data_IF_958837356996
#
_entry.id   IF_958837356996
#
_cell.length_a   1.000
_cell.length_b   1.000
_cell.length_c   1.000
_cell.angle_alpha   90.00
_cell.angle_beta   90.00
_cell.angle_gamma   90.00
#
_symmetry.space_group_name_H-M   'P 1'
#
loop_
_entity.id
_entity.type
_entity.pdbx_description
1 polymer ?
#
# COMPACT_ATOMS: atom_id res chain seq x y z
N UNK A 1 -0.62 -10.01 2.06
CA UNK A 1 -1.50 -9.80 3.21
C UNK A 1 -3.09 -9.77 2.84
N UNK A 2 -3.89 -10.45 3.65
CA UNK A 2 -5.21 -10.60 3.31
C UNK A 2 -5.49 -8.95 3.54
N UNK A 3 -5.15 -8.23 4.35
CA UNK A 3 -6.01 -7.14 4.52
C UNK A 3 -6.01 -6.14 3.41
N UNK A 4 -4.65 -6.01 2.62
CA UNK A 4 -4.11 -5.45 1.40
C UNK A 4 -4.81 -5.85 0.46
N UNK A 5 -5.50 -7.41 0.20
CA UNK A 5 -5.95 -7.73 -0.99
C UNK A 5 -7.56 -7.14 -0.63
N UNK A 6 -8.29 -7.28 0.46
CA UNK A 6 -9.68 -7.09 0.38
C UNK A 6 -9.51 -5.42 0.41
N UNK A 7 -8.26 -4.57 0.85
CA UNK A 7 -8.44 -3.41 0.03
C UNK A 7 -9.00 -2.80 -1.32
N UNK A 8 -8.01 -3.97 -1.76
CA UNK A 8 -7.51 -3.69 -3.62
C UNK A 8 -9.05 -4.51 -4.25
N UNK A 9 -9.91 -5.21 -3.51
CA UNK A 9 -11.36 -5.38 -3.96
C UNK A 9 -12.22 -4.95 -4.28
N UNK A 10 -12.08 -3.27 -3.65
CA UNK A 10 -12.71 -2.15 -4.02
C UNK A 10 -11.90 -1.03 -3.40
N UNK A 11 -11.10 -0.75 -4.11
CA UNK A 11 -9.77 0.21 -3.52
C UNK A 11 -10.80 1.45 -3.57
N UNK A 12 -11.35 1.78 -4.43
CA UNK A 12 -11.98 3.25 -3.83
C UNK A 12 -12.63 3.29 -2.38
N UNK A 13 -13.64 2.34 -1.87
CA UNK A 13 -13.90 2.24 -0.14
C UNK A 13 -12.32 1.86 0.33
N UNK A 14 -11.76 1.69 0.15
CA UNK A 14 -9.86 1.12 0.56
C UNK A 14 -9.36 2.32 1.08
N UNK A 15 -9.33 3.11 -0.22
CA UNK A 15 -8.64 4.58 -0.04
C UNK A 15 -9.01 5.10 1.21
N UNK A 16 -10.64 5.49 1.17
CA UNK A 16 -11.81 6.03 2.13
C UNK A 16 -11.43 5.64 3.20
N UNK A 17 -11.20 4.21 3.69
CA UNK A 17 -10.95 3.49 4.67
C UNK A 17 -9.64 4.11 5.44
N UNK A 18 -8.95 3.76 4.63
CA UNK A 18 -7.25 4.28 4.82
C UNK A 18 -7.04 5.46 5.45
N UNK A 19 -7.47 6.48 4.75
CA UNK A 19 -7.62 8.07 4.99
C UNK A 19 -7.99 8.08 6.71
N UNK A 20 -9.39 7.39 7.11
CA UNK A 20 -9.78 7.46 8.14
C UNK A 20 -9.12 6.82 9.44
N UNK A 21 -8.24 5.80 9.34
CA UNK A 21 -7.24 5.36 9.91
C UNK A 21 -6.04 5.87 10.28
N UNK A 22 -5.60 6.57 9.21
CA UNK A 22 -4.67 7.69 9.20
C UNK A 22 -4.66 8.60 9.97
N UNK A 23 -6.18 9.18 10.14
CA UNK A 23 -6.31 10.36 10.73
C UNK A 23 -6.11 10.16 12.57
N UNK A 24 -6.57 9.03 12.75
CA UNK A 24 -6.43 8.30 14.06
C UNK A 24 -5.49 7.42 14.57
N UNK A 25 -4.11 7.46 13.70
CA UNK A 25 -3.10 6.66 13.97
C UNK A 25 -2.00 8.29 14.25
N UNK A 26 -1.28 8.72 15.80
CA UNK A 26 -0.68 9.33 16.41
C UNK A 26 0.51 9.19 15.45
N UNK A 27 1.10 10.58 15.23
CA UNK A 27 2.60 11.08 14.65
C UNK A 27 3.73 10.49 15.68
N UNK A 28 3.21 9.88 16.53
CA UNK A 28 4.29 9.05 17.62
C UNK A 28 4.73 7.50 17.15
N UNK A 29 4.04 7.11 16.11
CA UNK A 29 3.83 6.08 15.86
C UNK A 29 4.39 6.25 13.71
N UNK A 30 6.18 6.44 13.74
CA UNK A 30 6.40 6.83 12.09
C UNK A 30 6.01 5.44 11.44
N UNK A 31 6.22 3.95 11.81
CA UNK A 31 6.44 3.39 11.32
C UNK A 31 4.82 2.73 10.55
N UNK A 32 3.99 2.75 11.65
CA UNK A 32 2.66 2.98 11.38
C UNK A 32 2.15 3.25 10.08
N UNK A 33 2.58 4.79 10.25
CA UNK A 33 2.48 5.89 9.13
C UNK A 33 2.58 5.61 8.47
N UNK A 34 4.14 5.45 7.60
CA UNK A 34 4.69 4.89 7.17
C UNK A 34 4.18 4.02 5.90
N UNK A 35 3.91 2.85 6.64
CA UNK A 35 3.22 1.61 6.17
C UNK A 35 1.58 2.25 5.49
N UNK A 36 1.05 2.77 6.29
CA UNK A 36 -0.24 3.13 5.41
C UNK A 36 -0.07 3.95 4.72
N UNK A 37 0.56 4.94 4.50
CA UNK A 37 1.27 5.96 3.36
C UNK A 37 1.22 5.20 2.31
N UNK A 38 2.09 4.41 2.33
CA UNK A 38 2.52 3.31 1.23
C UNK A 38 1.53 2.88 0.78
N UNK A 39 0.31 1.87 1.91
CA UNK A 39 -0.42 1.25 1.10
C UNK A 39 -1.32 2.59 0.61
N UNK A 40 -1.63 3.59 0.72
CA UNK A 40 -2.56 4.85 0.01
C UNK A 40 -2.09 4.72 -1.13
N UNK A 41 -0.68 4.16 -1.83
CA UNK A 41 0.39 4.25 -3.08
C UNK A 41 -0.34 3.62 -3.77
N UNK A 42 -0.28 1.95 -3.02
CA UNK A 42 -0.96 0.92 -3.61
C UNK A 42 -1.87 1.19 -4.25
N UNK A 43 -3.25 1.58 -3.07
CA UNK A 43 -4.62 2.09 -3.69
C UNK A 43 -4.20 2.77 -4.58
N UNK A 44 -3.71 4.19 -4.71
CA UNK A 44 -3.63 5.13 -5.49
C UNK A 44 -3.74 4.42 -7.50
N UNK A 45 -2.48 3.60 -7.23
CA UNK A 45 -2.20 2.88 -8.17
C UNK A 45 -3.63 2.20 -8.89
N UNK A 46 -4.17 1.47 -8.39
CA UNK A 46 -5.20 0.84 -8.60
C UNK A 46 -6.55 0.93 -8.61
N UNK A 47 -6.60 2.35 -8.33
CA UNK A 47 -8.19 3.05 -8.80
C UNK A 47 -7.12 4.03 -10.41
N UNK A 48 -6.21 4.26 -10.72
CA UNK A 48 -5.99 4.88 -11.84
C UNK A 48 -5.61 6.62 -11.41
N UNK A 49 -4.99 6.75 -10.28
CA UNK A 49 -4.52 7.86 -9.85
C UNK A 49 -2.75 8.07 -9.43
N UNK A 50 -2.32 7.99 -10.82
CA UNK A 50 -0.44 7.83 -10.68
C UNK A 50 -0.30 9.27 -9.67
N UNK A 51 -0.22 10.42 -10.06
CA UNK A 51 -0.34 11.47 -9.11
C UNK A 51 -0.05 11.09 -8.05
N UNK A 52 -1.49 10.94 -7.31
CA UNK A 52 -1.61 10.58 -5.71
C UNK A 52 -0.78 9.21 -5.36
N UNK A 53 -0.02 8.38 -6.22
CA UNK A 53 0.34 7.19 -5.76
C UNK A 53 2.24 7.36 -5.59
N UNK A 54 2.14 9.04 -6.63
CA UNK A 54 3.99 9.05 -6.19
C UNK A 54 4.10 10.29 -5.45
N UNK A 55 3.19 11.32 -5.16
CA UNK A 55 3.38 11.76 -4.00
C UNK A 55 3.08 10.63 -2.42
N UNK A 56 2.23 10.32 -2.52
CA UNK A 56 1.75 9.06 -1.18
C UNK A 56 3.27 8.03 -1.08
N UNK A 57 3.93 7.29 -2.39
CA UNK A 57 5.38 6.81 -2.28
C UNK A 57 6.39 7.73 -1.67
N UNK A 58 6.43 8.41 -2.05
CA UNK A 58 7.63 9.43 -1.62
C UNK A 58 7.64 9.96 -0.03
N UNK A 59 6.00 10.12 -0.27
CA UNK A 59 6.03 10.43 1.73
C UNK A 59 6.36 9.50 2.54
N UNK A 60 5.94 8.01 2.31
CA UNK A 60 6.22 7.05 2.82
C UNK A 60 7.00 6.63 3.18
N UNK A 61 8.11 6.90 2.61
CA UNK A 61 10.22 7.11 2.34
C UNK A 61 10.32 8.05 3.24
N UNK A 62 9.96 9.57 2.97
CA UNK A 62 9.87 10.25 3.97
C UNK A 62 9.49 10.02 5.34
N UNK A 63 8.90 9.44 5.60
CA UNK A 63 8.35 9.03 7.59
C UNK A 63 8.81 8.08 7.48
N UNK A 64 9.39 6.82 6.91
CA UNK A 64 9.75 5.24 7.15
C UNK A 64 10.91 5.21 6.22
N UNK A 65 12.33 5.89 6.38
CA UNK A 65 13.09 5.46 5.17
C UNK A 65 13.84 4.26 5.66
N UNK A 66 13.85 3.32 6.54
CA UNK A 66 14.38 2.57 6.81
C UNK A 66 13.09 0.74 6.80
N UNK A 67 11.91 1.22 6.72
CA UNK A 67 10.60 0.67 6.09
C UNK A 67 10.69 0.04 4.91
N UNK A 68 10.84 -1.42 4.90
CA UNK A 68 11.18 -2.34 3.83
C UNK A 68 9.59 -2.51 2.26
N UNK A 69 8.57 -2.07 3.33
CA UNK A 69 7.89 -2.16 2.05
C UNK A 69 7.23 -0.98 1.49
N UNK A 70 7.42 0.17 2.48
CA UNK A 70 7.53 1.74 1.50
C UNK A 70 8.41 1.70 0.76
N UNK A 71 9.71 1.52 1.16
CA UNK A 71 10.85 1.52 0.39
C UNK A 71 11.04 0.50 -1.26
N UNK A 72 9.94 -0.52 -1.25
CA UNK A 72 9.63 -1.22 -2.19
C UNK A 72 8.76 -0.61 -3.52
N UNK A 73 7.34 0.11 -2.45
CA UNK A 73 6.70 0.68 -3.34
C UNK A 73 7.46 2.16 -3.67
N UNK A 74 8.06 2.84 -3.13
CA UNK A 74 8.39 4.05 -3.84
C UNK A 74 9.53 3.47 -5.06
N UNK A 75 10.02 2.30 -5.06
CA UNK A 75 10.64 2.24 -6.29
C UNK A 75 10.25 1.54 -7.41
N UNK A 76 9.46 1.12 -7.09
CA UNK A 76 8.21 0.45 -8.41
C UNK A 76 7.64 1.33 -8.55
N UNK A 77 7.32 2.53 -8.22
CA UNK A 77 6.53 3.50 -8.60
C UNK A 77 7.47 4.55 -9.34
N UNK A 78 8.60 4.63 -8.79
CA UNK A 78 9.88 5.50 -9.75
C UNK A 78 10.41 4.84 -11.20
N UNK A 79 10.26 4.26 -11.33
CA UNK A 79 10.21 2.92 -12.43
C UNK A 79 9.76 3.10 -13.37
N UNK A 80 7.83 3.78 -13.05
CA UNK A 80 6.92 3.19 -13.78
C UNK A 80 6.15 1.86 -13.77
N UNK A 81 6.48 1.26 -12.69
CA UNK A 81 6.20 -0.34 -12.26
C UNK A 81 4.77 -0.05 -11.50
N UNK A 82 4.09 0.92 -11.43
CA UNK A 82 2.83 1.02 -10.27
C UNK A 82 1.61 -0.09 -10.26
N UNK A 83 1.47 -0.39 -11.93
CA UNK A 83 0.47 -1.58 -11.97
C UNK A 83 0.82 -3.05 -11.66
N UNK A 84 2.19 -3.27 -12.09
CA UNK A 84 2.83 -4.54 -11.73
C UNK A 84 3.02 -4.49 -10.31
N UNK A 85 2.90 -3.36 -9.61
CA UNK A 85 2.95 -3.46 -8.04
C UNK A 85 1.47 -4.04 -7.58
N UNK A 86 0.66 -3.55 -8.19
CA UNK A 86 -0.78 -4.23 -7.50
C UNK A 86 -1.16 -5.45 -7.81
N UNK A 87 -0.45 -6.09 -9.11
CA UNK A 87 -0.40 -7.57 -9.66
C UNK A 87 0.52 -8.09 -8.09
N UNK A 88 1.57 -7.80 -8.53
CA UNK A 88 2.77 -8.35 -7.26
C UNK A 88 2.02 -8.96 -5.69
N UNK A 89 1.06 -7.52 -5.34
CA UNK A 89 0.82 -7.67 -3.96
C UNK A 89 -0.93 -8.51 -4.06
N UNK A 90 -1.26 -8.71 -5.34
CA UNK A 90 -2.72 -9.69 -5.13
C UNK A 90 -2.03 -11.08 -5.35
N UNK A 91 -0.96 -10.89 -5.90
CA UNK A 91 -0.69 -12.74 -5.86
C UNK A 91 -0.25 -13.00 -5.14
N UNK A 92 0.66 -12.03 -4.03
CA UNK A 92 1.25 -12.41 -3.02
C UNK A 92 0.26 -12.91 -1.76
N UNK A 93 -0.45 -12.48 -2.10
CA UNK A 93 -1.86 -12.10 -0.77
C UNK A 93 -2.80 -13.52 -1.04
N UNK A 94 -2.91 -13.81 -2.54
CA UNK A 94 -3.63 -14.89 -3.10
C UNK A 94 -2.86 -15.90 -2.71
N UNK A 95 -1.64 -16.29 -2.62
CA UNK A 95 -0.40 -17.16 -2.43
C UNK A 95 -0.37 -17.08 -0.65
N UNK A 96 -0.42 -16.25 -0.11
CA UNK A 96 -1.20 -16.56 1.54
C UNK A 96 -2.18 -17.05 1.81
N UNK A 97 -3.07 -17.03 1.33
CA UNK A 97 -4.19 -17.10 1.65
C UNK A 97 -4.11 -18.91 1.37
N UNK A 98 -3.59 -19.15 -0.02
CA UNK A 98 -3.90 -20.74 -0.13
C UNK A 98 -3.12 -21.50 0.59
N UNK A 99 -1.77 -20.67 1.00
CA UNK A 99 -1.11 -21.71 1.99
C UNK A 99 -1.73 -22.11 3.20
N UNK A 100 -2.15 -20.62 3.95
CA UNK A 100 -2.70 -20.32 5.09
C UNK A 100 -4.26 -21.62 5.04
N UNK A 101 -4.80 -21.55 4.33
CA UNK A 101 -6.41 -22.57 3.76
C UNK A 101 -6.76 -23.67 2.97
N UNK A 102 -5.26 -24.34 2.32
CA UNK A 102 -5.59 -25.12 1.78
C UNK A 102 -5.21 -26.41 2.32
N UNK A 103 -5.36 -26.71 3.57
CA UNK A 103 -5.47 -27.99 4.20
C UNK A 103 -7.21 -28.38 4.19
#
# INVERSE_FOLDING_TARGET
DTLLAALLDDPQAGLAFIEKVMRAVPTSWPGMRSQLTATVAVLAHATGQPGLAGVAAQRATEIGPDENFPSLVAKLTDIGQGERMVELVREGAEKTRTILFAE
#
